data_IF_860055556479
#
_entry.id   IF_860055556479
#
_cell.length_a   1.000
_cell.length_b   1.000
_cell.length_c   1.000
_cell.angle_alpha   90.00
_cell.angle_beta   90.00
_cell.angle_gamma   90.00
#
_symmetry.space_group_name_H-M   'P 1'
#
loop_
_entity.id
_entity.type
_entity.pdbx_description
1 polymer ?
#
# COMPACT_ATOMS: atom_id res chain seq x y z
N UNK A 1 -14.64 -1.06 1.40
CA UNK A 1 -13.90 -2.03 2.20
C UNK A 1 -13.94 -3.78 0.86
N UNK A 2 -12.74 -4.02 1.20
CA UNK A 2 -12.44 -5.42 0.20
C UNK A 2 -10.64 -5.64 -0.14
N UNK A 3 -10.80 -7.01 -0.17
CA UNK A 3 -9.10 -7.83 -0.51
C UNK A 3 -8.91 -6.76 -1.67
N UNK A 4 -7.40 -6.68 -1.75
CA UNK A 4 -6.98 -5.79 -2.72
C UNK A 4 -5.38 -6.64 -3.01
N UNK A 5 -5.69 -7.44 -4.77
CA UNK A 5 -4.29 -7.59 -5.11
C UNK A 5 -3.54 -6.86 -6.33
N UNK A 6 -2.16 -7.47 -6.08
CA UNK A 6 -1.60 -6.66 -7.33
C UNK A 6 -0.37 -7.15 -7.70
N UNK A 7 0.41 -7.40 -8.83
CA UNK A 7 1.41 -8.00 -9.97
C UNK A 7 2.54 -7.00 -10.48
N UNK A 8 3.45 -6.55 -9.99
CA UNK A 8 4.07 -5.74 -10.31
C UNK A 8 5.18 -6.39 -11.42
N UNK A 9 5.62 -6.18 -12.06
CA UNK A 9 7.33 -6.44 -12.36
C UNK A 9 8.27 -5.77 -12.16
N UNK A 10 9.34 -6.18 -11.52
CA UNK A 10 10.74 -5.50 -11.28
C UNK A 10 11.76 -5.12 -12.12
N UNK A 11 12.67 -4.10 -12.26
CA UNK A 11 13.92 -4.33 -12.91
C UNK A 11 14.57 -5.46 -12.92
N UNK A 12 15.34 -6.39 -11.99
CA UNK A 12 15.61 -7.42 -11.61
C UNK A 12 14.84 -8.87 -12.28
N UNK A 13 14.02 -8.53 -12.71
CA UNK A 13 12.99 -9.66 -13.27
C UNK A 13 12.39 -10.44 -12.15
N UNK A 14 12.38 -10.19 -10.94
CA UNK A 14 11.30 -10.53 -9.90
C UNK A 14 10.02 -10.21 -10.15
N UNK A 15 9.17 -10.22 -9.28
CA UNK A 15 7.59 -9.70 -9.08
C UNK A 15 6.80 -9.19 -7.59
N UNK A 16 6.76 -8.52 -7.54
CA UNK A 16 6.07 -8.06 -6.41
C UNK A 16 4.55 -8.19 -6.40
N UNK A 17 4.58 -9.28 -5.79
CA UNK A 17 3.30 -9.24 -4.94
C UNK A 17 2.66 -8.53 -4.13
N UNK A 18 1.70 -7.97 -4.36
CA UNK A 18 0.96 -6.98 -2.79
C UNK A 18 -0.62 -8.25 -2.67
N UNK A 19 -1.18 -8.05 -1.26
CA UNK A 19 -2.16 -8.39 -0.78
C UNK A 19 -2.16 -7.75 0.40
N UNK A 20 -3.58 -7.24 0.34
CA UNK A 20 -4.13 -6.66 1.56
C UNK A 20 -5.61 -6.49 1.69
N UNK A 21 -5.81 -6.87 2.75
CA UNK A 21 -7.24 -6.33 3.29
C UNK A 21 -7.88 -5.11 4.05
N UNK A 22 -8.96 -4.81 3.66
CA UNK A 22 -9.36 -3.66 4.23
C UNK A 22 -10.32 -3.77 5.26
N UNK A 23 -9.87 -4.00 6.33
CA UNK A 23 -11.11 -4.61 7.38
C UNK A 23 -11.16 -3.13 7.70
N UNK A 24 -13.02 -3.36 7.34
CA UNK A 24 -13.72 -2.17 7.83
C UNK A 24 -14.82 -1.73 6.30
N UNK A 25 -16.00 -1.01 6.77
CA UNK A 25 -17.03 -0.54 5.69
C UNK A 25 -17.46 0.98 5.68
N UNK A 26 -17.53 1.51 4.30
CA UNK A 26 -17.51 2.82 3.51
C UNK A 26 -16.70 3.49 3.35
N UNK A 27 -16.68 4.62 3.01
CA UNK A 27 -15.65 5.66 2.34
C UNK A 27 -14.32 5.75 3.03
N UNK A 28 -14.60 6.16 4.22
CA UNK A 28 -13.39 6.48 4.52
C UNK A 28 -12.12 4.99 4.73
N UNK A 29 -12.70 3.56 5.01
CA UNK A 29 -12.09 2.61 4.65
C UNK A 29 -11.14 2.44 3.40
N UNK A 30 -12.27 2.87 2.10
CA UNK A 30 -12.16 2.90 1.17
C UNK A 30 -10.83 3.99 0.48
N UNK A 31 -11.09 5.09 1.23
CA UNK A 31 -9.98 6.44 1.02
C UNK A 31 -8.51 5.59 1.84
N UNK A 32 -8.74 4.79 2.82
CA UNK A 32 -7.43 4.60 3.31
C UNK A 32 -6.49 3.74 2.25
N UNK A 33 -7.27 2.58 1.54
CA UNK A 33 -6.74 1.54 0.56
C UNK A 33 -6.16 2.44 -0.43
N UNK A 34 -7.35 3.17 -1.25
CA UNK A 34 -6.97 3.92 -2.64
C UNK A 34 -5.19 5.39 -1.59
N UNK A 35 -5.06 5.35 -0.57
CA UNK A 35 -3.76 6.20 -0.30
C UNK A 35 -2.78 4.62 0.29
N UNK A 36 -3.11 4.05 0.76
CA UNK A 36 -2.13 2.86 0.89
C UNK A 36 -1.70 2.28 -0.76
N UNK A 37 -2.43 1.61 -1.46
CA UNK A 37 -2.19 1.42 -2.55
C UNK A 37 -1.67 2.80 -3.77
N UNK A 38 -1.54 3.98 -3.77
CA UNK A 38 -1.09 4.93 -4.12
C UNK A 38 0.03 4.72 -3.60
N UNK A 39 0.43 4.71 -2.56
CA UNK A 39 1.79 5.32 -1.52
C UNK A 39 2.37 3.70 -1.58
N UNK A 40 2.34 2.69 -2.32
CA UNK A 40 2.94 1.23 -2.30
C UNK A 40 3.67 1.29 -3.78
N UNK A 41 2.73 1.77 -5.00
CA UNK A 41 3.21 1.52 -6.00
C UNK A 41 4.33 2.79 -6.48
N UNK A 42 4.57 3.60 -5.66
CA UNK A 42 5.55 5.15 -5.64
C UNK A 42 6.71 4.09 -4.61
N UNK A 43 6.27 3.72 -3.70
CA UNK A 43 7.30 3.22 -2.90
C UNK A 43 8.22 2.40 -3.77
N UNK A 44 7.56 1.27 -4.72
CA UNK A 44 7.87 0.31 -5.31
C UNK A 44 8.86 1.09 -6.57
N UNK A 45 8.52 1.67 -7.02
CA UNK A 45 9.57 2.59 -7.83
C UNK A 45 10.63 3.15 -7.58
N UNK A 46 10.59 3.46 -6.09
CA UNK A 46 11.27 4.34 -5.61
C UNK A 46 12.54 3.57 -5.17
N UNK A 47 12.17 2.36 -4.17
CA UNK A 47 12.63 1.12 -3.72
C UNK A 47 12.04 -0.12 -3.46
N UNK A 48 11.87 -1.22 -4.10
CA UNK A 48 11.34 -2.28 -4.52
C UNK A 48 11.63 -3.33 -3.11
N UNK A 49 12.86 -3.14 -2.12
CA UNK A 49 12.93 -3.96 -0.69
C UNK A 49 11.83 -3.76 0.05
N UNK A 50 11.18 -4.51 0.23
CA UNK A 50 9.93 -4.94 1.48
C UNK A 50 9.73 -4.06 2.58
N UNK A 51 10.92 -3.89 2.87
CA UNK A 51 11.12 -3.26 4.72
C UNK A 51 10.91 -1.79 4.23
N UNK A 52 11.63 -1.03 3.14
CA UNK A 52 11.24 0.31 2.38
C UNK A 52 9.64 0.59 2.20
N UNK A 53 8.98 -0.25 1.33
CA UNK A 53 7.86 -0.03 0.98
C UNK A 53 7.23 -0.55 2.15
N UNK A 54 6.87 -0.92 2.91
CA UNK A 54 6.32 -1.21 3.92
C UNK A 54 6.38 -0.12 5.01
N UNK A 55 7.47 0.65 5.35
CA UNK A 55 7.66 1.78 5.94
C UNK A 55 6.96 2.89 5.78
N UNK A 56 7.37 3.26 4.56
CA UNK A 56 6.49 4.17 3.30
C UNK A 56 5.01 4.02 3.35
N UNK A 57 4.28 2.59 3.38
CA UNK A 57 2.64 2.69 3.28
C UNK A 57 2.71 3.24 5.11
N UNK A 58 3.55 2.21 6.23
CA UNK A 58 2.92 2.40 7.43
C UNK A 58 3.05 3.98 7.76
N UNK A 59 4.06 4.97 7.13
CA UNK A 59 4.01 6.53 7.50
C UNK A 59 3.16 6.94 6.78
N UNK A 60 2.47 6.57 5.67
CA UNK A 60 1.36 7.33 5.19
C UNK A 60 0.01 6.99 5.76
N UNK A 61 0.11 5.77 6.43
CA UNK A 61 -1.54 5.16 6.83
C UNK A 61 -1.58 6.14 8.19
N UNK A 62 -0.23 6.17 9.00
CA UNK A 62 -0.17 7.01 10.17
C UNK A 62 -0.84 8.20 9.74
N UNK A 63 -0.40 8.98 9.14
CA UNK A 63 -0.30 10.01 8.97
C UNK A 63 -1.97 10.63 8.64
N UNK A 64 -2.85 9.85 8.08
CA UNK A 64 -4.34 9.80 7.80
C UNK A 64 -5.37 9.53 8.78
N UNK A 65 -4.63 8.32 10.16
CA UNK A 65 -4.95 7.89 10.93
C UNK A 65 -5.03 8.99 12.37
N UNK A 66 -3.62 10.12 12.26
CA UNK A 66 -3.67 10.82 13.20
C UNK A 66 -4.64 12.15 13.64
N UNK A 67 -5.77 11.90 12.53
CA UNK A 67 -6.94 13.16 13.52
C UNK A 67 -8.19 12.52 14.54
N UNK A 68 -7.49 12.46 15.01
CA UNK A 68 -8.78 11.70 16.33
C UNK A 68 -7.55 12.66 17.87
#
# INVERSE_FOLDING_TARGET
>A
GGDYYDLMPLPDGRVALIVGDASGHGMAAGLVMAIANTTLKTAIDIDPSPERVLALVNRAIWRIGTRR
#
